data_IF_200304760670
#
_entry.id   IF_200304760670
#
_cell.length_a   1.000
_cell.length_b   1.000
_cell.length_c   1.000
_cell.angle_alpha   90.00
_cell.angle_beta   90.00
_cell.angle_gamma   90.00
#
_symmetry.space_group_name_H-M   'P 1'
#
loop_
_entity.id
_entity.type
_entity.pdbx_description
1 polymer ?
#
# COMPACT_ATOMS: atom_id res chain seq x y z
N UNK A 1 39.79 -85.54 -1.41
CA UNK A 1 40.41 -84.26 -0.42
C UNK A 1 40.53 -83.43 -1.17
N UNK A 2 39.82 -82.19 0.00
CA UNK A 2 38.78 -81.20 0.03
C UNK A 2 40.23 -80.20 0.08
N UNK A 3 40.05 -79.09 -1.13
CA UNK A 3 41.20 -78.19 -1.30
C UNK A 3 40.14 -76.90 0.00
N UNK A 4 40.60 -76.26 0.99
CA UNK A 4 40.35 -75.43 1.52
C UNK A 4 41.01 -73.59 0.99
N UNK A 5 39.93 -73.03 0.26
CA UNK A 5 40.12 -71.51 0.20
C UNK A 5 40.41 -70.88 0.96
N UNK A 6 41.72 -70.02 1.42
CA UNK A 6 41.99 -69.58 2.64
C UNK A 6 41.34 -67.96 2.84
N UNK A 7 40.86 -68.09 3.77
CA UNK A 7 39.26 -66.69 3.94
C UNK A 7 40.45 -65.30 4.01
N UNK A 8 41.37 -65.66 4.19
CA UNK A 8 42.47 -64.50 4.69
C UNK A 8 42.64 -63.27 3.72
N UNK A 9 42.58 -63.03 2.28
CA UNK A 9 42.68 -62.38 1.44
C UNK A 9 41.69 -61.29 0.69
N UNK A 10 40.10 -60.99 1.86
CA UNK A 10 39.20 -60.14 1.90
C UNK A 10 39.46 -59.19 2.69
N UNK A 11 40.68 -58.93 3.58
CA UNK A 11 40.65 -57.89 4.45
C UNK A 11 41.83 -57.12 4.48
N UNK A 12 42.61 -56.78 2.96
CA UNK A 12 43.88 -56.10 3.36
C UNK A 12 43.27 -55.36 1.64
N UNK A 13 42.55 -54.58 1.52
CA UNK A 13 42.36 -53.78 1.13
C UNK A 13 41.86 -52.30 1.83
N UNK A 14 42.74 -51.57 2.25
CA UNK A 14 42.17 -49.98 2.97
C UNK A 14 41.41 -49.40 2.22
N UNK A 15 40.36 -49.43 2.43
CA UNK A 15 39.10 -48.76 1.29
C UNK A 15 39.01 -46.95 2.12
N UNK A 16 39.41 -46.22 1.04
CA UNK A 16 39.60 -44.85 1.09
C UNK A 16 38.45 -44.53 1.69
N UNK A 17 38.51 -43.86 2.63
CA UNK A 17 37.04 -43.17 3.11
C UNK A 17 36.62 -41.97 1.92
N UNK A 18 35.53 -42.06 1.61
CA UNK A 18 34.86 -40.48 0.60
C UNK A 18 34.57 -39.46 1.50
N UNK A 19 34.42 -39.40 2.61
CA UNK A 19 33.73 -39.29 3.94
C UNK A 19 34.31 -37.26 3.97
N UNK A 20 35.82 -37.17 3.21
CA UNK A 20 35.88 -35.93 3.47
C UNK A 20 35.85 -34.89 2.55
N UNK A 21 35.36 -35.88 0.92
CA UNK A 21 34.49 -35.29 -0.40
C UNK A 21 33.61 -34.88 0.27
N UNK A 22 32.71 -36.09 0.74
CA UNK A 22 30.99 -35.68 0.86
C UNK A 22 31.27 -34.52 1.82
N UNK A 23 31.86 -34.67 2.76
CA UNK A 23 31.63 -33.12 3.90
C UNK A 23 32.01 -31.72 2.81
N UNK A 24 32.81 -31.84 2.16
CA UNK A 24 33.32 -30.52 1.13
C UNK A 24 31.97 -30.23 0.53
N UNK A 25 31.64 -31.30 -0.39
CA UNK A 25 30.41 -30.86 -0.78
C UNK A 25 29.24 -30.38 -0.58
N UNK A 26 28.92 -31.30 0.42
CA UNK A 26 27.91 -30.60 1.46
C UNK A 26 27.78 -29.07 1.82
N UNK A 27 29.39 -28.41 2.28
CA UNK A 27 29.39 -27.60 2.59
C UNK A 27 29.32 -26.49 1.47
N UNK A 28 30.09 -27.01 0.07
CA UNK A 28 29.76 -25.90 -0.99
C UNK A 28 28.50 -25.52 -1.48
N UNK A 29 27.57 -26.60 -1.28
CA UNK A 29 26.08 -26.76 -1.31
C UNK A 29 25.33 -25.57 -0.38
N UNK A 30 25.53 -25.65 0.83
CA UNK A 30 24.83 -25.09 1.68
C UNK A 30 25.76 -23.98 1.38
N UNK A 31 26.39 -23.49 1.25
CA UNK A 31 27.51 -21.86 0.94
C UNK A 31 26.25 -21.13 -0.40
N UNK A 32 26.33 -22.19 -1.30
CA UNK A 32 25.71 -21.35 -2.52
C UNK A 32 24.05 -21.22 -2.39
N UNK A 33 23.64 -22.42 -1.28
CA UNK A 33 22.26 -21.93 -0.66
C UNK A 33 21.89 -20.94 0.19
N UNK A 34 23.20 -20.30 1.25
CA UNK A 34 22.69 -19.37 1.39
C UNK A 34 23.05 -17.64 0.83
N UNK A 35 23.97 -17.79 -0.04
CA UNK A 35 24.33 -17.19 -1.08
C UNK A 35 23.05 -16.59 -2.17
N UNK A 36 22.64 -17.84 -2.48
CA UNK A 36 20.99 -17.67 -3.29
C UNK A 36 20.17 -16.91 -2.27
N UNK A 37 19.76 -17.64 -1.17
CA UNK A 37 18.91 -16.62 -0.06
C UNK A 37 19.55 -15.18 0.06
N UNK A 38 20.57 -14.81 0.18
CA UNK A 38 21.01 -13.08 0.08
C UNK A 38 20.94 -12.74 -1.11
N UNK A 39 21.34 -13.48 -2.22
CA UNK A 39 21.14 -12.41 -3.62
C UNK A 39 19.48 -12.31 -3.86
N UNK A 40 18.83 -13.35 -3.23
CA UNK A 40 17.01 -13.28 -3.99
C UNK A 40 15.94 -12.33 -2.72
N UNK A 41 17.01 -12.49 -1.85
CA UNK A 41 16.01 -11.57 -0.39
C UNK A 41 16.72 -10.31 -0.39
N UNK A 42 17.86 -9.40 -1.59
CA UNK A 42 17.77 -7.86 -1.70
C UNK A 42 17.27 -7.96 -2.68
N UNK A 43 15.66 -7.89 -2.93
CA UNK A 43 14.97 -7.21 -3.87
C UNK A 43 14.18 -6.19 -3.07
N UNK A 44 15.03 -5.16 -3.73
CA UNK A 44 14.61 -3.92 -3.31
C UNK A 44 13.03 -3.60 -3.33
N UNK A 45 12.60 -3.74 -1.78
CA UNK A 45 11.20 -3.02 -2.14
C UNK A 45 10.98 -1.46 -2.59
N UNK A 46 10.53 -1.35 -4.11
CA UNK A 46 10.24 -0.42 -4.87
C UNK A 46 9.43 -0.15 -3.92
N UNK A 47 9.09 0.88 -2.89
CA UNK A 47 7.75 1.25 -2.39
C UNK A 47 7.22 1.78 -3.57
N UNK A 48 5.87 1.61 -3.65
CA UNK A 48 4.98 1.98 -4.55
C UNK A 48 4.62 3.39 -3.80
N UNK A 49 4.35 4.12 -4.18
CA UNK A 49 4.06 5.61 -3.78
C UNK A 49 2.90 6.04 -4.44
N UNK A 50 1.60 5.21 -4.06
CA UNK A 50 0.15 5.10 -4.29
C UNK A 50 -0.40 6.21 -4.71
N UNK A 51 0.71 7.22 -3.67
CA UNK A 51 -0.13 9.07 -3.75
C UNK A 51 0.87 9.83 -4.36
N UNK A 52 2.03 9.42 -4.30
CA UNK A 52 2.99 9.69 -5.28
C UNK A 52 4.09 10.53 -4.06
N UNK A 53 4.91 11.48 -4.60
CA UNK A 53 6.04 12.23 -3.93
C UNK A 53 5.14 13.30 -2.93
N UNK A 54 5.86 13.33 -1.85
CA UNK A 54 5.69 14.08 -0.74
C UNK A 54 5.30 15.63 -1.54
N UNK A 55 3.97 16.61 -1.60
CA UNK A 55 3.98 17.74 -1.84
C UNK A 55 4.03 18.95 -0.77
N UNK A 56 4.04 18.56 0.73
CA UNK A 56 4.05 19.62 1.55
C UNK A 56 5.00 18.16 3.00
N UNK A 57 5.46 19.49 3.74
CA UNK A 57 5.99 19.63 4.95
C UNK A 57 5.71 17.98 5.60
N UNK A 58 6.38 17.08 6.22
CA UNK A 58 5.83 15.77 7.09
C UNK A 58 5.22 16.55 8.26
N UNK A 59 3.81 15.59 8.81
CA UNK A 59 3.09 16.12 10.30
C UNK A 59 3.04 15.01 10.67
N UNK A 60 2.48 15.24 12.20
CA UNK A 60 1.93 14.01 12.95
C UNK A 60 0.63 14.53 13.17
N UNK A 61 -0.48 13.54 12.93
CA UNK A 61 -2.13 13.52 13.45
C UNK A 61 -2.03 12.77 14.82
N UNK A 62 -1.07 12.43 15.71
CA UNK A 62 -0.69 11.45 17.00
C UNK A 62 -1.55 12.28 17.83
N UNK A 63 -3.02 11.74 18.50
CA UNK A 63 -3.37 12.32 19.75
C UNK A 63 -4.94 13.41 19.08
N UNK A 64 -5.09 13.36 17.55
CA UNK A 64 -5.89 14.19 17.25
C UNK A 64 -6.90 13.78 16.07
N UNK A 65 -7.87 14.11 16.25
CA UNK A 65 -9.13 13.21 15.45
C UNK A 65 -10.24 14.29 14.80
N UNK A 66 -9.52 14.66 13.35
CA UNK A 66 -9.72 15.89 12.23
C UNK A 66 -10.46 15.39 11.64
N UNK A 67 -11.93 15.69 11.70
CA UNK A 67 -13.26 15.67 10.98
C UNK A 67 -12.89 16.50 9.81
N UNK A 68 -13.35 16.08 8.59
CA UNK A 68 -13.69 16.76 6.78
C UNK A 68 -13.59 18.44 7.41
N UNK A 69 -13.38 19.59 6.54
CA UNK A 69 -13.51 20.60 5.75
C UNK A 69 -14.51 20.83 4.95
N UNK A 70 -15.54 21.26 4.71
CA UNK A 70 -16.64 21.12 3.85
C UNK A 70 -16.11 22.06 2.66
N UNK A 71 -15.87 22.30 1.37
CA UNK A 71 -14.61 23.36 0.33
C UNK A 71 -16.03 23.36 -0.62
N UNK A 72 -16.01 24.68 -1.29
CA UNK A 72 -16.18 24.96 -3.28
C UNK A 72 -15.00 24.79 -3.42
N UNK A 73 -14.94 23.47 -4.74
CA UNK A 73 -14.07 23.34 -5.95
C UNK A 73 -14.67 24.33 -7.02
N UNK A 74 -13.06 24.78 -7.95
CA UNK A 74 -13.25 25.66 -8.89
C UNK A 74 -13.71 24.41 -9.68
N UNK A 75 -14.44 24.41 -10.72
CA UNK A 75 -14.39 23.60 -12.04
C UNK A 75 -14.08 24.52 -13.34
N UNK A 76 -12.81 24.12 -14.22
CA UNK A 76 -13.15 24.84 -15.45
C UNK A 76 -11.64 24.06 -16.04
N UNK A 77 -11.85 24.08 -17.47
CA UNK A 77 -11.33 22.98 -18.46
C UNK A 77 -11.42 21.71 -18.17
N UNK A 78 -12.17 21.02 -18.15
CA UNK A 78 -12.70 20.05 -17.98
C UNK A 78 -11.75 19.37 -16.42
N UNK A 79 -11.35 19.96 -15.20
CA UNK A 79 -10.61 20.00 -14.01
C UNK A 79 -11.32 20.18 -13.11
N UNK A 80 -10.92 19.64 -11.81
CA UNK A 80 -11.42 19.69 -10.52
C UNK A 80 -10.32 20.85 -9.95
N UNK A 81 -10.30 21.90 -9.65
CA UNK A 81 -9.49 22.68 -8.73
C UNK A 81 -9.48 22.85 -7.44
N UNK A 82 -8.46 22.57 -6.70
CA UNK A 82 -8.44 22.77 -5.38
C UNK A 82 -7.00 23.57 -4.83
N UNK A 83 -7.04 24.88 -4.44
CA UNK A 83 -5.22 25.25 -3.64
C UNK A 83 -5.32 24.38 -2.92
N UNK A 84 -4.19 23.65 -2.68
CA UNK A 84 -3.23 23.02 -1.84
C UNK A 84 -2.95 23.77 -0.97
N UNK A 85 -3.12 24.99 -0.52
CA UNK A 85 -2.98 25.64 1.26
C UNK A 85 -4.37 25.09 1.55
N UNK A 86 -5.33 25.41 0.94
CA UNK A 86 -6.68 25.18 1.26
C UNK A 86 -6.53 23.54 2.23
N UNK A 87 -5.87 22.31 1.13
CA UNK A 87 -6.20 21.12 1.92
C UNK A 87 -5.10 20.83 3.08
N UNK A 88 -4.14 21.76 3.34
CA UNK A 88 -2.67 22.05 3.97
C UNK A 88 -3.53 22.70 4.94
N UNK A 89 -4.28 23.17 5.28
CA UNK A 89 -4.90 24.54 6.28
C UNK A 89 -5.86 23.73 7.06
N UNK A 90 -6.76 22.47 6.25
CA UNK A 90 -7.65 22.16 6.85
C UNK A 90 -7.55 20.59 7.20
N UNK A 91 -6.10 19.99 6.86
CA UNK A 91 -5.63 18.35 7.00
C UNK A 91 -5.93 17.51 5.70
N UNK A 92 -7.83 18.09 6.39
CA UNK A 92 -8.82 16.71 5.59
C UNK A 92 -9.83 17.98 4.49
N UNK A 93 -10.32 17.73 3.58
CA UNK A 93 -11.56 18.48 3.13
C UNK A 93 -12.77 17.33 2.22
N UNK A 94 -13.90 17.61 2.18
CA UNK A 94 -14.70 17.61 1.47
C UNK A 94 -15.14 18.01 0.90
N UNK A 95 -15.81 17.59 -0.69
CA UNK A 95 -16.88 18.68 -1.81
C UNK A 95 -17.75 17.25 -2.34
N UNK A 96 -18.81 17.57 -3.02
CA UNK A 96 -19.82 16.94 -3.78
C UNK A 96 -19.42 17.09 -5.21
N UNK A 97 -19.84 16.21 -6.28
CA UNK A 97 -19.79 17.00 -7.38
C UNK A 97 -20.62 15.53 -8.35
N UNK A 98 -21.74 16.28 -8.72
CA UNK A 98 -22.92 15.36 -9.65
C UNK A 98 -21.95 14.18 -10.48
N UNK A 99 -22.41 13.16 -10.97
CA UNK A 99 -22.05 11.90 -11.88
C UNK A 99 -22.34 12.53 -13.18
N UNK A 100 -22.38 11.94 -13.79
CA UNK A 100 -23.58 11.69 -15.60
C UNK A 100 -24.52 10.97 -15.26
N UNK A 101 -24.47 10.34 -14.24
CA UNK A 101 -26.00 10.25 -13.77
C UNK A 101 -27.35 10.42 -13.04
N UNK A 102 -26.22 11.60 -12.78
CA UNK A 102 -26.82 12.89 -11.47
C UNK A 102 -26.49 12.58 -9.87
N UNK A 103 -26.09 11.74 -9.87
CA UNK A 103 -25.46 10.66 -8.49
C UNK A 103 -24.22 12.06 -7.93
N UNK A 104 -24.60 12.41 -6.83
CA UNK A 104 -23.43 12.65 -5.97
C UNK A 104 -22.00 12.18 -5.59
N UNK A 105 -21.59 12.22 -5.81
CA UNK A 105 -19.99 11.75 -5.56
C UNK A 105 -19.24 12.33 -4.38
N UNK A 106 -19.19 11.84 -3.37
CA UNK A 106 -18.46 12.53 -1.86
C UNK A 106 -16.90 12.02 -2.22
N UNK A 107 -16.25 13.41 -2.39
CA UNK A 107 -14.67 13.31 -2.58
C UNK A 107 -14.15 13.70 -1.29
N UNK A 108 -13.05 13.57 -1.34
CA UNK A 108 -11.91 14.21 -0.03
C UNK A 108 -10.85 14.08 -0.85
N UNK A 109 -10.23 15.44 -0.09
CA UNK A 109 -8.44 15.52 -0.51
C UNK A 109 -7.87 15.63 1.15
N UNK A 110 -6.90 15.02 1.06
CA UNK A 110 -6.10 15.30 2.40
C UNK A 110 -4.63 15.15 2.38
N UNK A 111 -3.82 15.27 3.26
CA UNK A 111 -2.10 15.23 3.38
C UNK A 111 -1.87 13.85 4.29
N UNK A 112 -1.18 12.66 4.08
CA UNK A 112 -0.81 12.24 4.92
C UNK A 112 0.85 12.67 5.56
N UNK A 113 0.39 11.77 7.12
CA UNK A 113 1.82 12.52 7.60
C UNK A 113 3.05 12.33 7.36
N UNK A 114 3.28 12.10 6.42
CA UNK A 114 4.50 11.99 5.44
C UNK A 114 4.96 13.03 3.67
N UNK A 115 3.30 13.54 3.86
CA UNK A 115 3.17 14.85 3.58
C UNK A 115 3.03 14.78 1.55
N UNK A 116 2.27 13.51 1.68
CA UNK A 116 1.70 13.26 -0.10
C UNK A 116 -0.05 13.80 0.29
N UNK A 117 -0.26 13.94 -0.93
CA UNK A 117 -1.51 14.13 -1.49
C UNK A 117 -2.11 12.82 -1.90
N UNK A 118 -3.93 12.65 -0.70
CA UNK A 118 -4.67 11.90 -1.44
C UNK A 118 -5.54 12.62 -2.16
N UNK A 119 -6.33 12.32 -2.77
CA UNK A 119 -7.71 12.64 -3.24
C UNK A 119 -8.53 11.32 -3.65
N UNK A 120 -9.14 11.06 -3.48
CA UNK A 120 -10.48 10.24 -4.26
C UNK A 120 -11.94 10.44 -3.92
N UNK A 121 -12.51 9.30 -3.69
CA UNK A 121 -13.98 9.43 -3.20
C UNK A 121 -14.10 8.95 -1.51
N UNK A 122 -14.67 9.64 -0.70
CA UNK A 122 -15.12 9.67 0.79
C UNK A 122 -16.16 9.11 0.75
N UNK A 123 -16.52 8.41 -0.08
CA UNK A 123 -18.03 7.11 -0.22
C UNK A 123 -16.72 5.55 0.55
N UNK A 124 -17.50 5.27 1.77
CA UNK A 124 -16.95 3.94 2.06
C UNK A 124 -18.27 2.90 1.54
N UNK A 125 -17.78 2.59 0.37
CA UNK A 125 -19.16 1.79 -0.75
C UNK A 125 -19.92 1.06 0.01
N UNK A 126 -19.39 -0.07 0.79
CA UNK A 126 -20.71 -1.14 0.98
C UNK A 126 -21.42 -0.64 2.21
N UNK A 127 -20.88 0.76 3.07
CA UNK A 127 -21.62 1.12 3.83
C UNK A 127 -22.25 2.63 3.97
N UNK A 128 -22.03 3.00 2.63
CA UNK A 128 -22.45 4.31 2.36
C UNK A 128 -22.28 5.63 3.24
N UNK A 129 -21.16 5.52 4.20
CA UNK A 129 -20.68 6.34 4.91
C UNK A 129 -20.20 7.73 3.52
N UNK A 130 -19.93 8.79 4.04
CA UNK A 130 -19.67 9.69 3.23
C UNK A 130 -18.89 10.77 3.42
N UNK A 131 -18.37 10.53 5.23
CA UNK A 131 -17.14 11.38 5.64
C UNK A 131 -16.28 9.96 6.18
N UNK A 132 -14.82 10.98 6.35
CA UNK A 132 -14.03 10.19 7.02
C UNK A 132 -13.03 11.29 7.75
N UNK A 133 -12.47 10.88 9.59
CA UNK A 133 -11.69 11.41 10.08
C UNK A 133 -10.23 10.74 10.14
N UNK A 134 -9.64 12.03 10.02
CA UNK A 134 -7.86 11.38 10.82
C UNK A 134 -7.69 10.97 11.69
N UNK A 135 -7.30 9.88 11.74
CA UNK A 135 -7.01 9.87 13.70
C UNK A 135 -5.59 9.22 13.90
N UNK A 136 -4.66 9.99 13.98
CA UNK A 136 -3.05 9.33 14.06
C UNK A 136 -2.74 9.27 12.72
N UNK A 137 -2.21 7.59 12.40
CA UNK A 137 -1.86 7.36 11.29
C UNK A 137 -2.75 6.23 10.60
N UNK A 138 -4.17 6.91 10.33
CA UNK A 138 -5.16 6.42 10.40
C UNK A 138 -6.17 7.37 9.50
N UNK A 139 -6.87 6.53 8.77
CA UNK A 139 -8.39 7.22 8.29
C UNK A 139 -9.69 5.99 8.40
N UNK A 140 -10.20 7.12 8.82
CA UNK A 140 -11.36 6.24 9.98
C UNK A 140 -12.68 6.71 9.58
N UNK A 141 -13.68 6.06 8.32
CA UNK A 141 -15.20 6.27 8.26
C UNK A 141 -15.92 6.36 9.22
N UNK A 142 -16.41 7.88 9.22
CA UNK A 142 -18.09 8.39 9.98
C UNK A 142 -18.68 7.17 10.65
N UNK A 143 -18.94 6.73 9.40
CA UNK A 143 -20.22 5.52 9.84
C UNK A 143 -20.24 4.26 10.40
N UNK A 144 -19.30 3.57 9.65
CA UNK A 144 -18.90 2.12 10.30
C UNK A 144 -18.07 1.56 10.94
N UNK A 145 -17.37 3.02 11.37
CA UNK A 145 -15.72 3.18 12.32
C UNK A 145 -14.71 1.88 11.32
N UNK A 146 -14.58 1.66 9.85
CA UNK A 146 -13.77 0.95 9.06
C UNK A 146 -12.91 2.29 8.97
N UNK A 147 -11.42 1.79 9.53
CA UNK A 147 -10.26 2.05 9.35
C UNK A 147 -9.02 1.32 8.52
N UNK A 148 -8.81 2.13 8.21
CA UNK A 148 -7.15 2.61 7.23
C UNK A 148 -6.31 2.76 7.61
N UNK A 149 -5.07 2.75 6.97
CA UNK A 149 -3.65 3.23 7.35
C UNK A 149 -3.93 4.28 6.44
N UNK A 150 -3.53 5.87 6.83
CA UNK A 150 -3.46 6.72 6.02
C UNK A 150 -2.51 6.93 4.72
N UNK A 151 -1.40 5.87 4.76
CA UNK A 151 -0.16 6.32 3.53
C UNK A 151 -0.91 5.89 2.38
N UNK A 152 -1.49 4.34 2.56
CA UNK A 152 -1.85 3.47 1.29
C UNK A 152 -3.19 2.86 1.62
N UNK A 153 -4.36 3.04 2.32
CA UNK A 153 -5.32 2.41 2.82
C UNK A 153 -5.24 0.95 3.05
N UNK A 154 -4.11 0.73 3.53
CA UNK A 154 -4.20 -0.89 4.08
C UNK A 154 -5.49 -0.85 5.27
N UNK A 155 -6.40 -1.56 4.88
CA UNK A 155 -7.05 -2.51 5.99
C UNK A 155 -6.32 -2.70 7.38
N UNK A 156 -6.90 -2.15 8.28
CA UNK A 156 -6.57 -2.26 9.90
C UNK A 156 -7.83 -2.66 10.14
N UNK A 157 -9.12 -2.53 10.46
CA UNK A 157 -9.90 -2.75 11.70
C UNK A 157 -11.88 -2.31 10.73
N UNK A 158 -12.47 -3.13 11.27
CA UNK A 158 -13.63 -2.54 11.34
C UNK A 158 -14.40 -3.81 10.18
N UNK A 159 -15.77 -3.33 9.31
CA UNK A 159 -16.30 -4.51 8.70
C UNK A 159 -15.92 -4.76 7.61
N UNK A 160 -15.18 -6.25 7.43
CA UNK A 160 -14.39 -7.05 6.53
C UNK A 160 -15.17 -6.62 4.94
N UNK A 161 -16.34 -6.61 4.70
CA UNK A 161 -16.75 -5.88 3.58
C UNK A 161 -16.40 -4.44 3.56
N UNK A 162 -16.43 -3.54 4.29
CA UNK A 162 -15.72 -2.28 3.73
C UNK A 162 -14.32 -2.42 3.12
N UNK A 163 -13.47 -3.15 4.55
CA UNK A 163 -12.37 -3.37 3.92
C UNK A 163 -11.84 -3.40 2.71
N UNK A 164 -12.95 -4.42 1.94
CA UNK A 164 -12.47 -4.71 0.41
C UNK A 164 -12.71 -3.89 -0.65
N UNK A 165 -12.32 -2.42 -0.04
CA UNK A 165 -13.02 -1.28 -0.67
C UNK A 165 -12.45 0.11 0.11
N UNK A 166 -11.74 -0.10 0.00
CA UNK A 166 -10.82 0.93 0.54
C UNK A 166 -11.01 2.50 -0.94
N UNK A 167 -10.91 3.57 0.08
CA UNK A 167 -10.86 4.92 -1.22
C UNK A 167 -9.53 4.73 -2.20
N UNK A 168 -9.82 4.90 -3.40
CA UNK A 168 -9.14 4.84 -4.52
C UNK A 168 -8.49 6.35 -5.03
N UNK A 169 -7.42 6.51 -4.93
CA UNK A 169 -6.67 7.64 -5.36
C UNK A 169 -7.14 8.20 -6.92
N UNK A 170 -7.54 9.35 -7.14
CA UNK A 170 -8.18 9.61 -8.13
C UNK A 170 -6.76 10.68 -9.14
N UNK A 171 -5.63 9.80 -8.84
CA UNK A 171 -4.54 10.42 -9.50
C UNK A 171 -4.03 12.12 -9.51
N UNK A 172 -4.56 12.89 -8.61
CA UNK A 172 -4.21 14.24 -8.87
C UNK A 172 -2.89 14.73 -9.27
N UNK A 173 -3.16 15.81 -10.26
CA UNK A 173 -1.92 16.72 -10.32
C UNK A 173 -1.70 17.67 -9.81
N UNK A 174 -0.65 18.20 -9.26
CA UNK A 174 -0.04 19.80 -8.83
C UNK A 174 0.36 20.53 -9.62
N UNK A 175 -0.10 21.69 -9.93
CA UNK A 175 0.38 22.71 -11.21
C UNK A 175 0.24 23.85 -10.14
N UNK A 176 1.79 24.80 -10.22
CA UNK A 176 1.70 26.18 -9.36
C UNK A 176 1.22 26.18 -7.81
N UNK A 177 0.98 25.10 -7.03
CA UNK A 177 0.05 25.23 -5.97
C UNK A 177 -1.44 24.72 -5.68
N UNK A 178 -1.64 24.35 -6.85
CA UNK A 178 -3.09 24.03 -7.61
C UNK A 178 -3.71 22.53 -7.45
N UNK A 179 -3.97 21.92 -6.79
CA UNK A 179 -4.42 20.37 -7.32
C UNK A 179 -5.38 20.13 -8.45
N UNK A 180 -5.01 19.68 -9.18
CA UNK A 180 -6.01 19.24 -10.64
C UNK A 180 -5.90 17.64 -10.51
N UNK A 181 -7.74 17.89 -10.42
CA UNK A 181 -8.15 16.41 -10.46
C UNK A 181 -9.36 16.62 -12.61
N UNK A 182 -8.76 15.32 -12.97
CA UNK A 182 -9.92 14.95 -14.10
C UNK A 182 -10.84 15.10 -13.66
N UNK A 183 -11.62 16.06 -14.71
CA UNK A 183 -13.32 16.16 -14.05
C UNK A 183 -13.78 14.62 -14.66
N UNK A 184 -13.35 13.79 -15.71
CA UNK A 184 -14.31 12.59 -16.28
C UNK A 184 -13.84 11.47 -15.39
N UNK A 185 -13.26 11.58 -14.62
CA UNK A 185 -12.80 10.68 -13.60
C UNK A 185 -13.42 10.42 -12.24
N UNK A 186 -14.09 11.95 -12.23
CA UNK A 186 -15.28 11.44 -11.29
C UNK A 186 -16.56 11.68 -11.95
N UNK A 187 -16.97 12.22 -13.32
CA UNK A 187 -18.34 12.09 -14.02
C UNK A 187 -18.27 10.52 -14.18
N UNK A 188 -17.19 9.04 -14.15
CA UNK A 188 -17.72 7.87 -14.67
C UNK A 188 -17.41 6.92 -13.21
N UNK A 189 -17.23 8.15 -12.06
CA UNK A 189 -17.15 7.59 -10.56
C UNK A 189 -18.28 6.48 -10.65
N UNK A 190 -18.60 5.03 -10.08
CA UNK A 190 -19.43 4.23 -9.66
C UNK A 190 -19.12 3.82 -8.35
N UNK A 191 -19.89 3.21 -7.88
CA UNK A 191 -19.58 2.25 -6.35
C UNK A 191 -19.36 0.95 -7.30
N UNK A 192 -17.97 0.23 -6.61
CA UNK A 192 -17.88 -1.00 -6.78
C UNK A 192 -18.22 -1.75 -6.19
N UNK A 193 -18.47 -2.09 -4.38
CA UNK A 193 -19.74 -3.05 -3.90
C UNK A 193 -20.71 -3.23 -4.00
#
# INVERSE_FOLDING_TARGET
MSKYTNKKDQFTQPQKSKLPLIIASIGVVLIAAIVFVMVTSGGDQETINYFGEPVVESRSYIGEVIAMTVIEPVIEDDKVLIPLQTVNENNIVTFEIANDQGELVPLMAYITPSGRLFVGSSMCEPCRGRTFSLAGDTLLCDTCRTTYTIEDHEFISGAVACGSYPPVNMNPTINQGTIEIDLQEILSWRIRA
#
